data_IF_139760048613
#
_entry.id   IF_139760048613
#
_cell.length_a   1.000
_cell.length_b   1.000
_cell.length_c   1.000
_cell.angle_alpha   90.00
_cell.angle_beta   90.00
_cell.angle_gamma   90.00
#
_symmetry.space_group_name_H-M   'P 1'
#
loop_
_entity.id
_entity.type
_entity.pdbx_description
1 polymer ?
#
# COMPACT_ATOMS: atom_id res chain seq x y z
N UNK A 1 -18.13 -37.24 16.76
CA UNK A 1 -18.44 -35.97 17.14
C UNK A 1 -19.83 -35.36 16.40
N UNK A 2 -20.70 -34.97 16.77
CA UNK A 2 -22.36 -34.54 15.82
C UNK A 2 -22.19 -33.47 15.29
N UNK A 3 -22.85 -33.60 13.84
CA UNK A 3 -23.02 -32.09 13.04
C UNK A 3 -24.01 -31.28 13.39
N UNK A 4 -24.48 -31.63 14.61
CA UNK A 4 -25.63 -30.66 15.05
C UNK A 4 -24.56 -29.68 16.41
N UNK A 5 -23.54 -30.53 16.75
CA UNK A 5 -22.75 -29.79 18.03
C UNK A 5 -21.72 -28.79 17.28
N UNK A 6 -21.00 -28.73 16.14
CA UNK A 6 -20.75 -27.93 15.07
C UNK A 6 -21.46 -26.52 14.69
N UNK A 7 -23.08 -27.15 14.39
CA UNK A 7 -23.98 -26.22 14.15
C UNK A 7 -24.64 -25.14 15.01
N UNK A 8 -24.33 -25.18 16.54
CA UNK A 8 -24.57 -24.80 17.89
C UNK A 8 -23.86 -23.66 18.49
N UNK A 9 -22.05 -24.31 18.31
CA UNK A 9 -21.06 -23.59 18.13
C UNK A 9 -21.08 -22.39 17.62
N UNK A 10 -21.64 -22.24 15.78
CA UNK A 10 -21.35 -21.66 15.04
C UNK A 10 -22.60 -20.55 15.11
N UNK A 11 -23.46 -20.54 15.86
CA UNK A 11 -24.98 -20.23 15.95
C UNK A 11 -24.06 -18.83 17.33
N UNK A 12 -23.78 -19.49 18.36
CA UNK A 12 -23.21 -18.69 19.54
C UNK A 12 -22.69 -17.43 19.76
N UNK A 13 -21.05 -18.18 18.40
CA UNK A 13 -20.44 -17.05 18.00
C UNK A 13 -20.98 -15.79 17.71
N UNK A 14 -22.10 -16.24 17.36
CA UNK A 14 -23.04 -15.04 15.81
C UNK A 14 -23.60 -13.93 17.14
N UNK A 15 -24.31 -14.74 17.99
CA UNK A 15 -25.01 -14.03 18.62
C UNK A 15 -23.68 -13.19 20.03
N UNK A 16 -22.35 -13.50 20.33
CA UNK A 16 -21.06 -12.75 21.00
C UNK A 16 -20.46 -11.82 20.10
N UNK A 17 -20.50 -11.68 18.96
CA UNK A 17 -19.68 -10.81 17.97
C UNK A 17 -20.02 -8.90 19.06
N UNK A 18 -19.27 -8.56 19.40
CA UNK A 18 -19.25 -7.23 19.99
C UNK A 18 -19.50 -6.16 19.05
N UNK A 19 -20.44 -5.14 19.65
CA UNK A 19 -20.90 -4.46 18.74
C UNK A 19 -20.18 -3.56 16.99
N UNK A 20 -18.47 -3.47 17.94
CA UNK A 20 -17.41 -3.31 17.25
C UNK A 20 -16.86 -4.40 16.05
N UNK A 21 -17.66 -5.53 16.38
CA UNK A 21 -17.06 -6.41 15.61
C UNK A 21 -18.29 -6.35 14.21
N UNK A 22 -19.29 -6.63 14.66
CA UNK A 22 -21.08 -6.38 13.85
C UNK A 22 -21.00 -5.00 12.73
N UNK A 23 -20.37 -3.70 13.41
CA UNK A 23 -20.07 -2.61 12.59
C UNK A 23 -18.89 -3.12 11.63
N UNK A 24 -17.35 -3.74 11.82
CA UNK A 24 -16.74 -3.58 10.83
C UNK A 24 -17.48 -5.13 9.91
N UNK A 25 -17.89 -6.00 9.99
CA UNK A 25 -18.58 -6.92 9.68
C UNK A 25 -19.29 -6.04 8.37
N UNK A 26 -20.50 -5.36 8.87
CA UNK A 26 -20.90 -4.67 7.96
C UNK A 26 -20.37 -3.49 6.86
N UNK A 27 -19.26 -2.66 7.46
CA UNK A 27 -18.50 -2.05 6.72
C UNK A 27 -17.74 -2.69 5.75
N UNK A 28 -17.20 -3.97 6.36
CA UNK A 28 -16.56 -5.02 4.78
C UNK A 28 -17.26 -5.08 3.88
N UNK A 29 -19.02 -5.91 3.87
CA UNK A 29 -20.14 -6.11 3.81
C UNK A 29 -20.16 -5.05 2.57
N UNK A 30 -20.28 -3.72 2.90
CA UNK A 30 -21.12 -2.41 1.98
C UNK A 30 -19.57 -1.81 1.17
N UNK A 31 -18.48 -1.46 2.22
CA UNK A 31 -17.19 -1.49 0.77
C UNK A 31 -16.66 -2.45 -0.50
N UNK A 32 -17.45 -4.00 -0.31
CA UNK A 32 -17.42 -4.91 -1.67
C UNK A 32 -18.66 -4.66 -2.42
N UNK A 33 -19.86 -4.39 -2.17
CA UNK A 33 -20.96 -3.69 -2.68
C UNK A 33 -20.85 -2.63 -3.16
N UNK A 34 -20.32 -1.68 -2.71
CA UNK A 34 -19.32 -0.34 -3.46
C UNK A 34 -18.63 -0.56 -4.43
N UNK A 35 -18.06 -1.51 -4.35
CA UNK A 35 -16.90 -1.61 -5.19
C UNK A 35 -17.46 -1.91 -7.05
N UNK A 36 -17.10 -1.51 -7.87
CA UNK A 36 -16.85 -1.43 -9.19
C UNK A 36 -15.93 -2.75 -9.89
N UNK A 37 -14.76 -3.05 -9.40
CA UNK A 37 -14.16 -3.85 -9.11
C UNK A 37 -12.78 -3.68 -10.50
N UNK A 38 -12.40 -2.39 -9.87
CA UNK A 38 -11.26 -1.15 -10.34
C UNK A 38 -9.85 -1.86 -10.42
N UNK A 39 -10.14 -2.20 -8.91
CA UNK A 39 -9.05 -3.06 -8.15
C UNK A 39 -9.31 -4.29 -7.62
N UNK A 40 -8.30 -5.07 -8.08
CA UNK A 40 -8.78 -6.73 -7.68
C UNK A 40 -6.85 -7.41 -7.61
N UNK A 41 -7.06 -7.89 -6.20
CA UNK A 41 -5.55 -8.13 -5.47
C UNK A 41 -6.30 -9.77 -5.87
N UNK A 42 -5.18 -10.75 -5.99
CA UNK A 42 -5.16 -12.34 -5.77
C UNK A 42 -4.44 -12.35 -5.32
N UNK A 43 -4.45 -13.50 -4.55
CA UNK A 43 -3.26 -14.07 -3.31
C UNK A 43 -2.02 -14.75 -3.94
N UNK A 44 -2.55 -14.90 -5.33
CA UNK A 44 -1.23 -16.13 -6.02
C UNK A 44 0.46 -14.66 -6.06
N UNK A 45 -0.10 -13.29 -6.66
CA UNK A 45 0.85 -12.38 -6.82
C UNK A 45 0.84 -11.60 -5.56
N UNK A 46 0.14 -11.13 -5.47
CA UNK A 46 -0.10 -10.51 -3.56
C UNK A 46 -0.39 -8.56 -3.62
N UNK A 47 0.07 -8.39 -5.47
CA UNK A 47 0.01 -7.13 -5.92
C UNK A 47 -1.68 -6.72 -6.78
N UNK A 48 -1.63 -5.76 -6.89
CA UNK A 48 -2.53 -5.06 -8.02
C UNK A 48 -2.04 -4.01 -8.79
N UNK A 49 -2.01 -3.73 -10.13
CA UNK A 49 -1.68 -2.15 -10.83
C UNK A 49 -3.38 -1.68 -11.07
N UNK A 50 -3.42 -0.44 -10.96
CA UNK A 50 -4.49 0.14 -11.43
C UNK A 50 -4.36 1.61 -11.87
N UNK A 51 -5.49 2.42 -12.14
CA UNK A 51 -4.78 4.15 -12.63
C UNK A 51 -5.77 4.68 -11.56
N UNK A 52 -5.33 5.27 -10.66
CA UNK A 52 -5.82 5.76 -9.47
C UNK A 52 -7.03 7.20 -10.06
N UNK A 53 -6.58 7.67 -11.49
CA UNK A 53 -7.65 8.69 -12.21
C UNK A 53 -8.61 8.13 -12.31
N UNK A 54 -9.07 7.02 -12.19
CA UNK A 54 -10.09 6.13 -12.50
C UNK A 54 -11.27 6.13 -11.72
N UNK A 55 -11.14 6.50 -9.97
CA UNK A 55 -11.43 6.49 -8.76
C UNK A 55 -12.44 7.24 -8.89
N UNK A 56 -13.54 7.10 -8.69
CA UNK A 56 -14.51 8.44 -8.31
C UNK A 56 -14.29 9.35 -7.47
N UNK A 57 -14.00 11.00 -7.75
CA UNK A 57 -13.66 11.81 -6.86
C UNK A 57 -12.23 11.63 -6.65
N UNK A 58 -11.39 10.57 -7.10
CA UNK A 58 -9.82 10.76 -7.20
C UNK A 58 -9.45 12.06 -7.86
N UNK A 59 -9.57 12.81 -8.95
CA UNK A 59 -9.29 13.44 -9.76
C UNK A 59 -8.72 14.73 -9.08
N UNK A 60 -9.54 15.51 -7.86
CA UNK A 60 -8.97 16.49 -7.47
C UNK A 60 -8.14 16.52 -6.38
N UNK A 61 -8.49 15.01 -5.61
CA UNK A 61 -7.28 15.17 -4.28
C UNK A 61 -5.81 14.55 -5.11
N UNK A 62 -5.56 14.03 -6.06
CA UNK A 62 -4.14 13.71 -6.90
C UNK A 62 -4.04 14.77 -7.34
N UNK A 63 -4.60 15.84 -8.10
CA UNK A 63 -4.35 17.17 -8.82
C UNK A 63 -3.62 17.99 -7.00
N UNK A 64 -4.89 18.37 -6.45
CA UNK A 64 -3.87 19.27 -5.34
C UNK A 64 -2.66 18.20 -4.64
N UNK A 65 -3.18 17.24 -4.71
CA UNK A 65 -1.59 16.59 -3.65
C UNK A 65 0.11 16.49 -4.40
N UNK A 66 -0.13 16.42 -6.13
CA UNK A 66 0.98 16.79 -6.39
C UNK A 66 1.06 18.17 -6.75
N UNK A 67 -0.05 19.37 -6.51
CA UNK A 67 0.68 20.65 -6.39
C UNK A 67 1.29 21.02 -5.55
N UNK A 68 0.69 20.66 -4.35
CA UNK A 68 1.04 20.52 -2.71
C UNK A 68 2.88 19.87 -2.81
N UNK A 69 3.02 18.70 -3.51
CA UNK A 69 3.95 17.99 -3.15
C UNK A 69 5.33 19.07 -3.95
N UNK A 70 4.45 19.33 -5.19
CA UNK A 70 5.90 20.57 -5.66
C UNK A 70 5.98 21.44 -4.77
N UNK A 71 5.33 22.03 -4.50
CA UNK A 71 5.57 23.48 -3.63
C UNK A 71 6.58 23.13 -2.17
N UNK A 72 5.69 22.27 -1.66
CA UNK A 72 6.60 21.23 -0.71
C UNK A 72 7.68 21.28 -0.53
N UNK A 73 8.49 20.71 -1.91
CA UNK A 73 9.64 20.50 -2.08
C UNK A 73 10.80 21.29 -1.65
N UNK A 74 10.13 22.88 -1.84
CA UNK A 74 11.26 23.99 -1.46
C UNK A 74 10.85 24.57 0.11
N UNK A 75 10.36 24.39 0.51
CA UNK A 75 9.77 24.38 1.75
C UNK A 75 11.46 23.43 2.79
N UNK A 76 11.74 24.02 3.05
CA UNK A 76 13.24 23.67 3.71
C UNK A 76 12.33 22.97 5.17
N UNK A 77 11.72 23.42 5.78
CA UNK A 77 11.30 23.45 7.13
C UNK A 77 10.28 21.84 7.36
N UNK A 78 9.89 21.13 5.99
CA UNK A 78 9.40 19.79 5.60
C UNK A 78 10.49 19.04 5.61
N UNK A 79 12.22 19.32 5.12
CA UNK A 79 12.87 18.41 4.62
C UNK A 79 14.11 18.19 5.61
N UNK A 80 14.21 19.16 7.51
CA UNK A 80 14.58 19.02 8.47
C UNK A 80 14.84 17.47 8.72
N UNK A 81 13.83 16.47 9.03
CA UNK A 81 14.30 15.27 9.50
C UNK A 81 14.27 13.95 8.35
N UNK A 82 15.22 14.51 7.61
CA UNK A 82 15.06 13.65 6.12
C UNK A 82 15.88 12.33 6.56
N UNK A 83 14.90 11.31 6.95
CA UNK A 83 15.20 9.78 6.42
C UNK A 83 14.47 9.46 5.22
N UNK A 84 15.41 9.28 4.26
CA UNK A 84 15.35 9.09 3.08
C UNK A 84 14.39 7.43 2.46
N UNK A 85 13.43 8.07 2.03
CA UNK A 85 12.78 8.74 1.43
C UNK A 85 11.87 10.15 2.17
N UNK A 86 12.35 11.34 1.62
CA UNK A 86 11.78 12.30 3.06
C UNK A 86 10.24 12.44 2.79
N UNK A 87 9.19 12.40 3.78
CA UNK A 87 8.05 12.75 3.74
C UNK A 87 7.55 14.29 4.33
N UNK A 88 7.06 14.79 2.91
CA UNK A 88 6.82 16.21 3.29
C UNK A 88 5.61 16.80 3.00
N UNK A 89 4.20 15.10 3.38
CA UNK A 89 2.85 15.25 4.30
C UNK A 89 3.21 15.33 5.66
N UNK A 90 2.60 16.44 6.39
CA UNK A 90 2.33 16.58 8.09
C UNK A 90 1.11 16.12 8.58
N UNK A 91 1.05 15.73 9.67
CA UNK A 91 -0.31 15.84 10.42
C UNK A 91 -1.49 16.84 10.22
N UNK A 92 -1.17 17.83 10.52
CA UNK A 92 -2.47 18.81 10.35
C UNK A 92 -2.63 19.57 8.97
N UNK A 93 -1.57 19.11 7.82
CA UNK A 93 -1.85 19.29 6.40
C UNK A 93 -3.25 18.69 6.34
N UNK A 94 -3.70 16.68 6.86
CA UNK A 94 -5.02 16.25 6.89
C UNK A 94 -6.31 17.09 6.88
N UNK A 95 -5.85 17.56 8.23
CA UNK A 95 -6.60 18.51 8.69
C UNK A 95 -7.37 19.21 7.91
N UNK A 96 -6.63 20.08 7.40
CA UNK A 96 -6.68 21.08 5.95
C UNK A 96 -7.01 20.39 4.67
N UNK A 97 -7.08 19.71 4.70
CA UNK A 97 -6.72 18.46 3.32
C UNK A 97 -8.06 17.36 3.19
N UNK A 98 -9.27 17.19 3.68
CA UNK A 98 -9.72 16.15 4.04
C UNK A 98 -10.12 15.49 2.85
N UNK A 99 -9.87 15.93 1.79
CA UNK A 99 -9.71 15.09 0.15
C UNK A 99 -8.78 14.30 0.43
N UNK A 100 -7.60 13.91 1.08
CA UNK A 100 -6.72 13.25 1.12
C UNK A 100 -6.65 11.90 1.75
N UNK A 101 -7.94 12.19 2.69
CA UNK A 101 -8.16 11.45 3.54
C UNK A 101 -9.42 10.50 3.21
N UNK A 102 -10.07 11.19 2.60
CA UNK A 102 -11.18 10.14 2.08
C UNK A 102 -10.87 10.07 0.68
N UNK A 103 -9.89 9.94 0.11
CA UNK A 103 -9.44 9.62 -1.39
C UNK A 103 -8.19 8.40 -0.93
N UNK A 104 -7.87 8.33 0.48
CA UNK A 104 -6.95 7.05 1.40
C UNK A 104 -7.66 6.00 1.39
N UNK A 105 -9.28 5.99 1.77
CA UNK A 105 -10.28 4.88 2.13
C UNK A 105 -11.20 5.30 1.04
N UNK A 106 -10.84 5.52 0.16
CA UNK A 106 -12.06 5.07 -0.90
C UNK A 106 -12.29 3.68 -0.85
N UNK A 107 -13.56 3.73 -1.16
CA UNK A 107 -14.68 2.16 -1.95
C UNK A 107 -13.85 1.36 -1.98
N UNK A 108 -13.08 1.67 -3.52
CA UNK A 108 -12.25 0.90 -4.34
C UNK A 108 -11.34 0.01 -3.45
N UNK A 109 -10.54 0.99 -2.75
CA UNK A 109 -9.17 0.76 -2.20
C UNK A 109 -9.48 -0.22 -1.40
N UNK A 110 -10.58 0.03 -0.62
CA UNK A 110 -10.92 -0.39 0.93
C UNK A 110 -11.21 -1.66 1.06
N UNK A 111 -12.48 -2.13 -0.53
CA UNK A 111 -12.93 -3.36 -1.07
C UNK A 111 -11.59 -4.44 -1.63
N UNK A 112 -10.57 -3.20 -2.21
CA UNK A 112 -9.46 -4.70 -2.35
C UNK A 112 -8.83 -4.93 -1.21
N UNK A 113 -8.43 -4.04 -0.64
CA UNK A 113 -7.75 -4.50 0.63
C UNK A 113 -8.37 -5.19 1.90
N UNK A 114 -9.62 -4.73 1.83
CA UNK A 114 -10.28 -5.65 2.95
C UNK A 114 -10.44 -7.46 2.39
N UNK A 115 -10.92 -7.19 1.02
CA UNK A 115 -10.72 -8.62 0.17
C UNK A 115 -9.71 -9.24 0.58
N UNK A 116 -8.11 -8.88 0.11
CA UNK A 116 -7.01 -9.42 0.44
C UNK A 116 -6.76 -9.53 2.03
N UNK A 117 -6.57 -8.64 3.02
CA UNK A 117 -6.33 -8.80 4.25
C UNK A 117 -7.21 -10.14 5.15
N UNK A 118 -8.90 -9.81 4.40
CA UNK A 118 -9.81 -11.16 5.27
C UNK A 118 -10.85 -9.75 5.79
N UNK A 119 -10.37 -8.87 6.36
CA UNK A 119 -10.79 -7.78 7.35
C UNK A 119 -11.06 -6.59 7.00
N UNK A 120 -11.90 -5.99 7.79
CA UNK A 120 -11.98 -4.46 7.89
C UNK A 120 -10.63 -3.53 7.74
N UNK A 121 -9.77 -3.28 7.07
CA UNK A 121 -8.46 -2.56 7.51
C UNK A 121 -8.31 -0.92 8.33
N UNK A 122 -7.46 -0.75 9.09
CA UNK A 122 -7.15 0.62 9.32
C UNK A 122 -6.39 0.98 8.34
N UNK A 123 -6.41 2.71 8.35
CA UNK A 123 -5.81 3.02 7.50
C UNK A 123 -4.29 4.02 8.73
N UNK A 124 -3.13 2.68 8.32
CA UNK A 124 -2.12 3.36 9.22
C UNK A 124 -1.28 4.57 9.36
N UNK A 125 -1.30 4.50 8.17
CA UNK A 125 -0.48 6.24 7.82
C UNK A 125 -0.98 6.51 6.60
N UNK A 126 -0.70 7.65 5.86
CA UNK A 126 -0.92 8.56 5.03
C UNK A 126 0.67 9.51 4.50
N UNK A 127 1.14 9.03 3.67
CA UNK A 127 2.40 9.71 3.34
C UNK A 127 2.62 10.90 2.05
N UNK A 128 3.44 11.51 1.75
CA UNK A 128 4.04 12.29 0.18
C UNK A 128 5.29 12.10 0.14
N UNK A 129 5.80 10.80 -0.31
CA UNK A 129 7.43 10.81 -0.16
C UNK A 129 8.06 11.64 -1.72
N UNK A 130 8.50 12.36 -1.32
CA UNK A 130 10.10 12.90 -2.46
C UNK A 130 11.62 12.16 -1.74
N UNK A 131 11.49 11.81 -3.30
CA UNK A 131 13.11 11.53 -3.29
C UNK A 131 14.21 12.03 -4.12
N UNK A 132 14.57 13.21 -3.71
CA UNK A 132 15.52 13.59 -5.01
C UNK A 132 16.41 12.94 -5.15
N UNK A 133 17.24 13.12 -6.13
CA UNK A 133 18.63 12.49 -6.99
C UNK A 133 19.97 12.23 -5.82
N UNK A 134 20.38 11.09 -5.61
CA UNK A 134 21.24 10.60 -4.86
C UNK A 134 21.90 9.46 -5.38
N UNK A 135 23.41 9.70 -4.88
CA UNK A 135 24.34 8.61 -5.14
C UNK A 135 24.28 7.41 -3.99
N UNK A 136 23.13 7.37 -2.94
CA UNK A 136 23.39 6.62 -2.28
C UNK A 136 22.72 5.05 -2.14
N UNK A 137 23.27 4.43 -1.02
CA UNK A 137 22.60 2.72 -1.29
C UNK A 137 22.20 2.54 -0.16
N UNK A 138 21.24 3.13 0.96
CA UNK A 138 20.80 3.07 2.21
C UNK A 138 19.54 2.63 2.74
N UNK A 139 19.56 2.27 3.35
CA UNK A 139 17.99 2.46 4.05
C UNK A 139 17.07 1.43 2.72
N UNK A 140 15.83 2.45 2.90
CA UNK A 140 14.37 2.46 1.76
C UNK A 140 14.85 2.22 0.28
N UNK A 141 16.32 2.12 -0.26
CA UNK A 141 16.79 2.21 -1.33
C UNK A 141 17.35 0.39 -1.55
N UNK A 142 17.50 -0.15 -0.29
CA UNK A 142 17.91 -1.55 -0.50
C UNK A 142 16.09 -2.35 -0.01
N UNK A 143 16.37 -3.38 -0.83
CA UNK A 143 15.55 -4.71 -0.49
C UNK A 143 15.26 -5.05 0.53
N UNK A 144 13.80 -4.77 1.15
CA UNK A 144 13.84 -5.50 2.45
C UNK A 144 11.85 -5.43 2.37
N UNK A 145 12.04 -6.34 3.63
CA UNK A 145 10.17 -6.35 4.07
C UNK A 145 9.59 -5.26 4.46
N UNK A 146 8.60 -5.18 4.82
CA UNK A 146 7.92 -4.14 5.46
C UNK A 146 7.76 -4.90 6.72
N UNK A 147 7.90 -4.65 8.00
CA UNK A 147 7.60 -5.28 9.43
C UNK A 147 6.99 -3.98 9.95
N UNK A 148 5.40 -4.80 10.39
CA UNK A 148 4.30 -3.98 10.69
C UNK A 148 3.30 -5.01 11.27
N UNK A 149 3.07 -5.48 10.79
CA UNK A 149 1.62 -6.11 11.21
C UNK A 149 1.66 -8.08 10.35
N UNK A 150 1.07 -8.76 11.05
CA UNK A 150 1.15 -10.09 9.95
C UNK A 150 0.25 -9.92 8.75
N UNK A 151 -0.35 -9.22 8.31
CA UNK A 151 -0.86 -8.60 7.43
C UNK A 151 -1.00 -7.47 6.95
N UNK A 152 -0.37 -6.82 5.77
CA UNK A 152 -0.97 -5.17 5.22
C UNK A 152 -0.79 -5.56 4.06
N UNK A 153 -1.59 -3.90 3.53
CA UNK A 153 -1.52 -3.66 2.52
C UNK A 153 -1.21 -2.30 1.99
N UNK A 154 -0.10 -1.96 0.81
CA UNK A 154 0.49 -0.42 0.71
C UNK A 154 -0.35 -0.42 -0.84
N UNK A 155 -0.99 0.97 -0.16
CA UNK A 155 -0.90 1.96 -2.11
C UNK A 155 0.16 3.07 -2.70
N UNK A 156 1.02 2.48 -3.19
CA UNK A 156 1.68 3.44 -3.88
C UNK A 156 1.07 4.43 -4.91
N UNK A 157 1.18 5.38 -4.97
CA UNK A 157 0.69 6.13 -6.79
C UNK A 157 1.43 7.18 -6.53
N UNK A 158 1.94 6.95 -8.15
CA UNK A 158 2.94 8.10 -9.11
C UNK A 158 2.04 9.48 -8.77
N UNK A 159 2.37 10.73 -8.39
CA UNK A 159 1.71 11.79 -8.49
C UNK A 159 2.30 12.62 -10.06
N UNK A 160 3.91 12.31 -10.07
CA UNK A 160 4.58 12.78 -11.31
C UNK A 160 4.61 11.78 -12.40
N UNK A 161 4.96 11.98 -13.66
CA UNK A 161 5.57 11.06 -14.27
C UNK A 161 7.09 10.18 -14.39
N UNK A 162 6.64 8.80 -13.75
CA UNK A 162 7.80 8.21 -13.22
C UNK A 162 8.74 7.36 -14.55
N UNK A 163 9.62 7.41 -14.91
CA UNK A 163 10.30 6.32 -15.68
C UNK A 163 11.22 5.57 -15.23
N UNK A 164 11.99 4.56 -15.56
CA UNK A 164 13.04 3.80 -15.20
C UNK A 164 13.91 4.58 -14.69
N UNK A 165 14.57 5.52 -15.00
CA UNK A 165 15.78 6.63 -14.73
C UNK A 165 14.81 7.78 -13.17
N UNK A 166 14.02 7.58 -13.11
CA UNK A 166 13.54 8.42 -12.21
C UNK A 166 13.79 7.82 -10.60
N UNK A 167 13.92 6.53 -10.42
CA UNK A 167 14.66 5.92 -9.26
C UNK A 167 12.98 5.31 -8.66
N UNK A 168 12.04 4.58 -9.61
CA UNK A 168 10.93 4.01 -9.42
C UNK A 168 10.67 3.00 -7.82
N UNK A 169 9.67 2.94 -7.31
CA UNK A 169 9.41 1.97 -6.23
C UNK A 169 9.48 0.34 -7.22
N UNK A 170 10.76 -0.49 -6.57
CA UNK A 170 10.73 -1.78 -7.30
C UNK A 170 10.22 -2.79 -6.02
N UNK A 171 9.68 -3.35 -6.55
CA UNK A 171 9.48 -4.94 -5.77
C UNK A 171 9.22 -6.15 -6.68
N UNK A 172 9.15 -7.16 -5.66
CA UNK A 172 8.68 -8.34 -6.23
C UNK A 172 7.38 -9.19 -5.98
N UNK A 173 6.71 -9.95 -7.07
CA UNK A 173 5.54 -10.96 -6.08
C UNK A 173 6.14 -11.77 -5.31
N UNK A 174 5.02 -12.39 -4.51
CA UNK A 174 4.77 -12.70 -3.57
C UNK A 174 6.00 -14.16 -3.79
N UNK A 175 5.35 -14.94 -5.02
CA UNK A 175 6.13 -16.29 -5.36
C UNK A 175 7.85 -15.83 -5.74
N UNK A 176 8.25 -14.57 -6.31
CA UNK A 176 9.58 -14.29 -6.07
C UNK A 176 10.45 -13.97 -4.85
N UNK A 177 9.35 -13.38 -3.93
CA UNK A 177 9.91 -13.30 -2.80
C UNK A 177 10.04 -14.64 -1.73
N UNK A 178 9.69 -15.87 -2.41
CA UNK A 178 9.54 -16.93 -1.15
C UNK A 178 10.97 -17.50 -2.23
N UNK A 179 11.54 -17.08 -3.56
CA UNK A 179 12.54 -17.49 -4.19
C UNK A 179 13.85 -17.12 -3.32
N UNK A 180 13.88 -15.71 -3.21
CA UNK A 180 14.60 -14.82 -2.22
C UNK A 180 14.55 -15.63 -1.16
N UNK A 181 13.46 -16.09 -0.15
CA UNK A 181 13.62 -16.49 1.35
C UNK A 181 14.37 -18.05 1.12
N UNK A 182 14.23 -18.87 0.18
CA UNK A 182 14.89 -19.97 -0.02
C UNK A 182 16.37 -20.31 -0.29
N UNK A 183 16.41 -18.91 -1.06
CA UNK A 183 18.00 -19.15 -1.89
C UNK A 183 19.23 -18.29 -0.35
N UNK A 184 18.74 -16.58 -0.35
CA UNK A 184 19.47 -15.99 0.30
C UNK A 184 19.00 -16.14 1.81
N UNK A 185 18.14 -16.37 2.26
CA UNK A 185 17.29 -16.78 3.71
C UNK A 185 16.64 -15.66 3.82
N UNK A 186 15.53 -15.65 4.63
CA UNK A 186 14.57 -14.32 5.36
C UNK A 186 15.74 -13.64 6.19
N UNK A 187 15.67 -13.00 6.09
CA UNK A 187 15.80 -11.69 6.80
C UNK A 187 14.64 -10.53 7.54
N UNK A 188 14.91 -9.61 8.89
CA UNK A 188 13.97 -8.60 9.06
C UNK A 188 15.41 -7.36 8.42
N UNK A 189 16.50 -7.78 7.90
CA UNK A 189 17.32 -6.87 7.39
C UNK A 189 17.12 -6.05 5.92
N UNK A 190 18.22 -5.76 5.18
CA UNK A 190 18.08 -5.20 3.53
C UNK A 190 19.01 -6.07 3.12
N UNK A 191 18.54 -6.22 1.87
CA UNK A 191 19.42 -7.38 1.17
C UNK A 191 19.96 -6.10 -0.35
N UNK A 192 20.50 -6.22 -0.98
CA UNK A 192 21.64 -6.01 -1.68
C UNK A 192 20.96 -6.29 -3.45
N UNK A 193 20.98 -5.44 -4.53
CA UNK A 193 20.36 -6.03 -5.53
C UNK A 193 21.21 -7.09 -6.36
N UNK A 194 22.64 -7.51 -5.78
CA UNK A 194 23.18 -8.76 -5.83
C UNK A 194 22.81 -9.71 -5.31
N UNK A 195 21.96 -9.89 -3.70
CA UNK A 195 21.08 -10.80 -3.29
C UNK A 195 20.17 -10.85 -4.03
N UNK A 196 19.20 -10.39 -4.09
CA UNK A 196 17.92 -10.67 -4.55
C UNK A 196 18.15 -11.21 -6.19
N UNK A 197 19.05 -10.27 -7.06
CA UNK A 197 19.10 -10.87 -8.16
C UNK A 197 20.07 -12.23 -8.46
N UNK A 198 20.75 -12.80 -7.74
CA UNK A 198 21.20 -14.12 -7.39
C UNK A 198 19.67 -14.92 -7.59
N UNK A 199 18.99 -15.00 -6.69
CA UNK A 199 17.52 -15.58 -6.92
C UNK A 199 16.66 -15.64 -7.64
N UNK A 200 16.38 -14.51 -8.72
CA UNK A 200 15.41 -14.08 -8.91
C UNK A 200 15.74 -12.97 -10.08
N UNK A 201 15.38 -13.12 -11.33
CA UNK A 201 16.12 -12.52 -13.37
C UNK A 201 15.45 -10.85 -12.29
N UNK A 202 16.32 -9.89 -12.81
CA UNK A 202 15.57 -8.89 -12.66
C UNK A 202 15.07 -8.26 -13.71
N UNK A 203 14.22 -9.14 -14.29
CA UNK A 203 13.27 -9.18 -15.62
C UNK A 203 11.67 -9.45 -14.73
N UNK A 204 11.91 -9.94 -13.72
CA UNK A 204 11.03 -10.34 -12.77
C UNK A 204 10.65 -9.08 -11.96
N UNK A 205 11.54 -8.13 -11.35
CA UNK A 205 11.59 -6.85 -10.80
C UNK A 205 9.97 -5.87 -11.44
N UNK A 206 9.30 -6.19 -10.59
CA UNK A 206 7.95 -4.98 -10.83
C UNK A 206 8.29 -3.64 -10.70
N UNK A 207 9.07 -2.45 -11.89
CA UNK A 207 8.55 -1.36 -11.23
C UNK A 207 7.49 -0.08 -11.56
N UNK A 208 7.45 0.50 -10.49
CA UNK A 208 6.04 1.07 -10.47
C UNK A 208 5.88 2.74 -12.00
N UNK A 209 6.70 2.36 -12.65
CA UNK A 209 6.62 3.09 -14.33
C UNK A 209 5.56 3.64 -14.18
N UNK A 210 5.31 5.04 -14.68
CA UNK A 210 3.77 5.82 -15.17
C UNK A 210 3.44 7.30 -15.23
N UNK A 211 2.48 7.50 -15.91
CA UNK A 211 2.20 8.64 -15.58
C UNK A 211 1.32 9.45 -13.92
N UNK A 212 0.73 10.13 -13.82
CA UNK A 212 0.26 11.07 -12.64
C UNK A 212 -0.60 9.83 -12.69
N UNK A 213 -1.31 9.80 -11.14
CA UNK A 213 -2.31 8.17 -11.10
C UNK A 213 -1.77 7.07 -11.67
N UNK A 214 -0.59 6.69 -12.01
CA UNK A 214 -0.36 4.96 -11.94
C UNK A 214 -0.20 4.67 -10.26
N UNK A 215 -0.64 3.84 -10.47
CA UNK A 215 -0.75 2.51 -9.26
C UNK A 215 -0.35 1.61 -9.11
#
# INVERSE_FOLDING_TARGET
MNKAIRRGFRAGRMLLRSPLEQSANRLKVEAKRRSTGLISMTDADCYAKFDATKLSGAGNALSELGSLGESWKTDMSRQQEAKFPINLLRTEDLFQHRAFVDFAVHDEILAAVTSYIGQLPRLYNLTLWWSPPNQTTQGSQLYHYDHRDNRQAKVFINLNNVTKDSGPLHFLSAADCLKVDVKVGYSQGRYTDEDVYSAVPQSNVIATVGKPGSA
#
